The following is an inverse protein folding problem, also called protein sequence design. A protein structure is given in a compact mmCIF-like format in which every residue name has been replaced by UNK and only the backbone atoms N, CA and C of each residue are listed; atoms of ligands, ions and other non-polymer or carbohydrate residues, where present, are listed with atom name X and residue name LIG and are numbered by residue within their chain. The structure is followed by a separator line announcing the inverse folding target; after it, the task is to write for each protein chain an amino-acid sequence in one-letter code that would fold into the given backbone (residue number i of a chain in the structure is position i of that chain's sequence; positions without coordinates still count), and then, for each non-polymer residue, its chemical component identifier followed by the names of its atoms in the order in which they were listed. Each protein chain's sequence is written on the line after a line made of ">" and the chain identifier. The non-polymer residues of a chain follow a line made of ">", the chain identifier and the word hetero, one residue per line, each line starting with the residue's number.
data_IF_467220825510
#
_entry.id   IF_467220825510
#
_cell.length_a   1.000
_cell.length_b   1.000
_cell.length_c   1.000
_cell.angle_alpha   90.00
_cell.angle_beta   90.00
_cell.angle_gamma   90.00
#
_symmetry.space_group_name_H-M   'P 1'
#
loop_
_entity.id
_entity.type
_entity.pdbx_description
1 polymer ?
#
# COMPACT_ATOMS: atom_id res chain seq x y z
N UNK A 1 -8.55 -44.08 -28.72
CA UNK A 1 -8.64 -43.97 -30.49
C UNK A 1 -9.83 -44.27 -30.82
N UNK A 2 -10.08 -45.79 -31.10
CA UNK A 2 -11.69 -46.02 -30.98
C UNK A 2 -12.55 -45.65 -30.56
N UNK A 3 -12.95 -44.90 -29.25
CA UNK A 3 -13.97 -44.36 -28.89
C UNK A 3 -14.32 -43.12 -29.28
N UNK A 4 -13.11 -42.18 -29.78
CA UNK A 4 -13.62 -40.79 -30.29
C UNK A 4 -13.62 -41.03 -31.61
N UNK A 5 -13.82 -41.73 -32.13
CA UNK A 5 -14.44 -41.47 -33.57
C UNK A 5 -15.39 -42.24 -34.13
N UNK A 6 -16.39 -42.40 -32.89
CA UNK A 6 -17.88 -42.82 -33.06
C UNK A 6 -19.05 -41.92 -32.87
N UNK A 7 -18.56 -40.62 -31.99
CA UNK A 7 -18.91 -39.38 -31.85
C UNK A 7 -18.53 -38.56 -32.68
N UNK A 8 -17.83 -38.79 -34.04
CA UNK A 8 -17.95 -38.12 -34.95
C UNK A 8 -19.03 -37.46 -36.13
N UNK A 9 -19.89 -39.02 -36.14
CA UNK A 9 -20.64 -39.05 -37.26
C UNK A 9 -22.21 -39.06 -36.91
N UNK A 10 -23.04 -38.28 -35.78
CA UNK A 10 -24.22 -38.07 -35.98
C UNK A 10 -24.36 -36.63 -36.32
N UNK A 11 -25.36 -36.21 -37.07
CA UNK A 11 -25.54 -35.10 -37.22
C UNK A 11 -25.92 -33.84 -36.13
N UNK A 12 -24.80 -32.63 -35.74
CA UNK A 12 -24.91 -31.78 -34.89
C UNK A 12 -26.11 -31.25 -34.66
N UNK A 13 -26.94 -31.43 -34.10
CA UNK A 13 -28.20 -29.82 -34.10
C UNK A 13 -27.53 -28.87 -33.79
N UNK A 14 -28.13 -27.97 -34.32
CA UNK A 14 -27.80 -26.47 -34.78
C UNK A 14 -27.71 -25.79 -32.97
N UNK A 15 -28.64 -26.36 -31.97
CA UNK A 15 -28.64 -26.46 -30.68
C UNK A 15 -27.15 -26.87 -30.30
N UNK A 16 -26.34 -27.45 -30.21
CA UNK A 16 -25.09 -27.81 -29.46
C UNK A 16 -24.19 -26.97 -30.18
N UNK A 17 -23.91 -26.94 -31.78
CA UNK A 17 -23.43 -25.70 -31.99
C UNK A 17 -23.41 -24.39 -31.43
N UNK A 18 -24.28 -24.07 -31.21
CA UNK A 18 -24.91 -23.08 -30.35
C UNK A 18 -24.09 -22.82 -29.02
N UNK A 19 -24.32 -24.12 -28.43
CA UNK A 19 -23.44 -24.15 -26.97
C UNK A 19 -22.13 -23.98 -27.02
N UNK A 20 -21.26 -24.67 -27.72
CA UNK A 20 -19.73 -24.69 -28.46
C UNK A 20 -19.12 -23.18 -28.16
N UNK A 21 -20.08 -22.52 -29.56
CA UNK A 21 -19.77 -20.56 -28.89
C UNK A 21 -19.57 -20.27 -27.80
N UNK A 22 -21.01 -21.07 -27.08
CA UNK A 22 -21.02 -19.89 -25.60
C UNK A 22 -20.28 -20.50 -24.43
N UNK A 23 -18.65 -20.95 -24.69
CA UNK A 23 -18.46 -21.20 -23.37
C UNK A 23 -17.08 -20.83 -23.82
N UNK A 24 -16.47 -19.91 -22.46
CA UNK A 24 -15.55 -19.14 -22.07
C UNK A 24 -14.23 -20.08 -22.53
N UNK A 25 -13.41 -19.63 -23.37
CA UNK A 25 -12.46 -20.32 -23.68
C UNK A 25 -11.49 -20.13 -22.38
N UNK A 26 -10.65 -21.19 -22.44
CA UNK A 26 -9.29 -21.39 -20.99
C UNK A 26 -8.50 -19.98 -21.20
N UNK A 27 -8.43 -19.34 -20.12
CA UNK A 27 -7.25 -18.66 -19.51
C UNK A 27 -5.51 -18.95 -19.36
N UNK A 28 -4.69 -18.50 -20.13
CA UNK A 28 -3.04 -19.08 -20.03
C UNK A 28 -2.49 -17.84 -20.18
N UNK A 29 -1.62 -17.70 -18.95
CA UNK A 29 -0.11 -16.56 -19.29
C UNK A 29 1.01 -16.58 -19.41
N UNK A 30 1.70 -16.32 -19.95
CA UNK A 30 2.68 -16.48 -20.62
C UNK A 30 3.86 -16.47 -19.00
N UNK A 31 4.22 -17.06 -18.24
CA UNK A 31 5.01 -16.47 -17.36
C UNK A 31 6.80 -16.96 -17.36
N UNK A 32 7.21 -16.43 -16.96
CA UNK A 32 8.85 -16.69 -16.60
C UNK A 32 9.39 -17.30 -15.50
N UNK A 33 10.50 -17.58 -15.10
CA UNK A 33 10.63 -18.28 -13.54
C UNK A 33 10.38 -17.09 -12.59
N UNK A 34 10.66 -16.15 -12.88
CA UNK A 34 10.65 -14.99 -12.11
C UNK A 34 8.96 -14.64 -11.65
N UNK A 35 8.37 -14.19 -13.00
CA UNK A 35 6.83 -14.33 -12.31
C UNK A 35 5.44 -15.03 -12.37
N UNK A 36 6.17 -16.33 -12.51
CA UNK A 36 5.37 -17.23 -12.01
C UNK A 36 5.18 -17.87 -10.46
N UNK A 37 6.30 -17.43 -9.32
CA UNK A 37 5.88 -17.43 -7.74
C UNK A 37 4.48 -16.34 -8.02
N UNK A 38 4.56 -15.47 -8.63
CA UNK A 38 3.33 -14.10 -8.34
C UNK A 38 2.36 -14.25 -8.97
N UNK A 39 2.45 -15.29 -9.85
CA UNK A 39 1.15 -15.51 -10.75
C UNK A 39 0.11 -16.73 -10.17
N UNK A 40 1.26 -18.19 -9.23
CA UNK A 40 0.80 -18.97 -8.43
C UNK A 40 -0.01 -18.44 -7.28
N UNK A 41 0.85 -17.21 -6.64
CA UNK A 41 -0.24 -16.10 -5.37
C UNK A 41 -1.50 -15.73 -5.90
N UNK A 42 -1.61 -15.80 -7.13
CA UNK A 42 -3.02 -14.80 -7.48
C UNK A 42 -3.91 -15.76 -7.66
N UNK A 43 -3.44 -16.62 -8.67
CA UNK A 43 -4.44 -17.74 -9.25
C UNK A 43 -5.02 -18.70 -7.95
N UNK A 44 -4.03 -18.91 -6.88
CA UNK A 44 -4.38 -19.29 -5.99
C UNK A 44 -5.67 -18.84 -4.99
N UNK A 45 -5.75 -17.33 -5.28
CA UNK A 45 -7.06 -16.52 -4.79
C UNK A 45 -8.30 -16.95 -5.66
N UNK A 46 -8.09 -16.67 -7.03
CA UNK A 46 -9.23 -17.06 -8.14
C UNK A 46 -8.47 -16.87 -9.09
N UNK A 47 -8.94 -17.57 -10.40
CA UNK A 47 -8.39 -17.75 -11.72
C UNK A 47 -9.13 -16.53 -12.64
N UNK A 48 -8.25 -15.77 -12.75
CA UNK A 48 -9.09 -14.41 -13.24
C UNK A 48 -9.72 -14.81 -15.38
N UNK A 49 -10.80 -14.36 -15.44
CA UNK A 49 -12.01 -14.22 -16.41
C UNK A 49 -11.02 -14.25 -17.99
N UNK A 50 -11.43 -14.75 -18.97
CA UNK A 50 -11.13 -14.49 -20.48
C UNK A 50 -11.00 -13.22 -20.85
N UNK A 51 -9.60 -12.65 -21.05
CA UNK A 51 -9.17 -11.20 -21.65
C UNK A 51 -9.13 -10.78 -20.34
N UNK A 52 -9.71 -10.78 -19.27
CA UNK A 52 -8.79 -10.14 -18.01
C UNK A 52 -7.85 -9.58 -17.76
N UNK A 53 -7.74 -8.52 -17.28
CA UNK A 53 -6.36 -7.96 -17.06
C UNK A 53 -5.54 -8.45 -15.78
N UNK A 54 -4.43 -9.01 -16.20
CA UNK A 54 -3.55 -9.66 -14.75
C UNK A 54 -3.00 -9.17 -13.94
N UNK A 55 -4.03 -9.61 -12.60
CA UNK A 55 -3.29 -8.53 -11.33
C UNK A 55 -1.95 -8.75 -11.27
N UNK A 56 -1.51 -10.40 -11.49
CA UNK A 56 -0.17 -10.74 -11.18
C UNK A 56 1.01 -9.53 -10.94
N UNK A 57 0.84 -9.12 -12.49
CA UNK A 57 1.93 -8.00 -12.72
C UNK A 57 2.32 -7.17 -11.69
N UNK A 58 0.91 -6.73 -10.60
CA UNK A 58 0.86 -5.70 -10.17
C UNK A 58 1.34 -6.06 -8.83
N UNK A 59 1.08 -7.18 -8.46
CA UNK A 59 1.39 -7.97 -6.99
C UNK A 59 2.76 -8.13 -7.20
N UNK A 60 3.97 -8.25 -8.19
CA UNK A 60 4.96 -7.93 -8.16
C UNK A 60 5.62 -7.09 -7.86
N UNK A 61 5.26 -5.70 -7.51
CA UNK A 61 5.78 -4.36 -6.76
C UNK A 61 5.33 -4.07 -5.56
N UNK A 62 3.44 -4.13 -5.71
CA UNK A 62 3.28 -3.81 -4.30
C UNK A 62 2.69 -4.95 -3.45
N UNK A 63 2.94 -5.81 -3.17
CA UNK A 63 3.15 -6.93 -2.23
C UNK A 63 4.62 -7.20 -1.57
N UNK A 64 5.66 -6.78 -2.37
CA UNK A 64 6.89 -6.32 -1.75
C UNK A 64 7.44 -5.59 -0.97
N UNK A 65 6.59 -4.36 -1.76
CA UNK A 65 6.86 -3.00 -1.29
C UNK A 65 5.63 -3.06 0.18
N UNK A 66 4.73 -3.60 0.20
CA UNK A 66 3.39 -3.76 1.57
C UNK A 66 4.63 -4.49 3.00
N UNK A 67 4.62 -5.66 2.09
CA UNK A 67 5.75 -6.30 2.86
C UNK A 67 6.91 -5.46 3.77
N UNK A 68 7.44 -4.63 2.78
CA UNK A 68 8.52 -3.53 3.67
C UNK A 68 8.24 -2.51 4.26
N UNK A 69 7.05 -2.74 4.46
CA UNK A 69 6.55 -1.29 5.33
C UNK A 69 6.24 -2.19 6.50
N UNK A 70 5.59 -3.07 6.60
CA UNK A 70 5.21 -4.45 7.85
C UNK A 70 6.60 -4.34 8.49
N UNK A 71 7.65 -4.50 7.79
CA UNK A 71 9.14 -5.33 8.10
C UNK A 71 9.98 -4.42 8.09
N UNK A 72 10.43 -2.97 7.91
CA UNK A 72 10.61 -1.88 8.07
C UNK A 72 12.31 -2.28 9.14
N UNK A 73 13.58 -2.55 8.83
CA UNK A 73 14.46 -3.08 9.38
C UNK A 73 15.63 -3.45 8.68
N UNK A 74 16.87 -2.37 8.26
CA UNK A 74 17.73 -2.96 7.73
C UNK A 74 18.21 -4.21 8.07
N UNK A 75 18.75 -3.99 9.50
CA UNK A 75 19.85 -5.76 9.99
C UNK A 75 18.84 -6.38 9.73
N UNK A 76 17.79 -6.79 10.17
CA UNK A 76 16.90 -7.86 9.46
C UNK A 76 16.56 -8.64 8.04
N UNK A 77 16.42 -7.25 7.23
CA UNK A 77 16.13 -7.20 6.07
C UNK A 77 17.54 -8.05 5.33
N UNK A 78 18.30 -6.96 5.80
CA UNK A 78 19.95 -7.72 5.39
C UNK A 78 20.04 -9.15 5.02
N UNK A 79 19.95 -9.76 6.66
CA UNK A 79 19.87 -10.78 6.72
C UNK A 79 18.92 -12.23 5.99
N UNK A 80 17.63 -11.89 5.84
CA UNK A 80 16.95 -12.37 4.96
C UNK A 80 17.54 -11.98 2.91
N UNK A 81 18.06 -11.39 2.64
CA UNK A 81 18.67 -10.94 1.78
C UNK A 81 19.32 -11.49 1.33
N UNK A 82 20.56 -11.93 2.21
CA UNK A 82 21.75 -12.39 2.22
C UNK A 82 21.11 -14.40 1.90
N UNK A 83 20.23 -14.84 2.68
CA UNK A 83 19.29 -16.14 2.71
C UNK A 83 18.92 -16.21 1.36
N UNK A 84 18.22 -15.36 1.08
CA UNK A 84 17.42 -15.20 -0.71
C UNK A 84 18.89 -15.21 -1.52
N UNK A 85 19.46 -14.72 -1.03
CA UNK A 85 20.96 -15.11 -2.48
C UNK A 85 21.39 -16.07 -2.25
N UNK A 86 21.64 -16.37 -1.05
CA UNK A 86 22.16 -18.09 -0.64
C UNK A 86 21.31 -19.22 -1.83
N UNK A 87 19.97 -19.28 -1.46
CA UNK A 87 19.04 -19.95 -1.92
C UNK A 87 19.73 -19.82 -3.90
N UNK A 88 19.35 -18.89 -4.33
CA UNK A 88 19.37 -18.32 -5.55
C UNK A 88 20.70 -19.04 -6.16
N UNK A 89 21.80 -18.56 -5.64
CA UNK A 89 23.37 -19.02 -5.81
C UNK A 89 23.43 -20.56 -5.42
N UNK A 90 22.87 -21.49 -4.86
CA UNK A 90 22.90 -22.85 -4.50
C UNK A 90 21.60 -23.36 -5.25
N UNK A 91 21.06 -23.22 -6.06
CA UNK A 91 19.46 -23.99 -7.01
C UNK A 91 20.06 -24.85 -7.07
N UNK A 92 21.29 -25.26 -7.92
CA UNK A 92 21.29 -26.48 -8.60
C UNK A 92 22.04 -27.84 -7.54
N UNK A 93 22.55 -27.31 -6.19
CA UNK A 93 23.28 -28.05 -5.32
C UNK A 93 22.03 -28.42 -3.85
N UNK A 94 20.84 -27.45 -3.75
CA UNK A 94 19.93 -27.84 -2.68
C UNK A 94 19.06 -29.29 -3.40
N UNK A 95 18.81 -30.16 -2.19
CA UNK A 95 18.06 -31.10 -2.11
C UNK A 95 16.78 -30.82 -1.63
N UNK A 96 16.02 -31.16 -2.56
CA UNK A 96 14.62 -30.90 -1.93
C UNK A 96 13.42 -31.61 -1.47
N UNK A 97 13.93 -32.83 -0.73
CA UNK A 97 13.02 -33.50 0.11
C UNK A 97 12.26 -33.30 0.95
N UNK A 98 12.12 -31.83 1.12
CA UNK A 98 11.30 -31.26 2.50
C UNK A 98 10.81 -30.70 2.02
N UNK A 99 9.26 -30.82 2.03
CA UNK A 99 8.07 -29.76 1.39
C UNK A 99 7.95 -28.38 1.68
N UNK A 100 8.78 -28.15 3.23
CA UNK A 100 8.83 -26.65 3.17
C UNK A 100 9.95 -25.71 2.31
N UNK A 101 10.78 -26.74 1.85
CA UNK A 101 12.50 -26.48 1.51
C UNK A 101 12.23 -26.13 -0.03
N UNK A 102 11.07 -27.06 -0.44
CA UNK A 102 10.59 -26.65 -1.94
C UNK A 102 9.96 -25.30 -1.62
N UNK A 103 9.04 -25.60 -0.68
CA UNK A 103 7.93 -23.97 -1.36
C UNK A 103 9.01 -23.01 -0.78
N UNK A 104 9.97 -23.05 -0.17
CA UNK A 104 10.74 -21.66 -0.09
C UNK A 104 11.76 -21.52 -1.31
N UNK A 105 12.27 -22.66 -1.66
CA UNK A 105 12.79 -22.64 -2.89
C UNK A 105 12.29 -21.94 -4.36
N UNK A 106 10.78 -22.46 -4.37
CA UNK A 106 9.75 -21.75 -5.46
C UNK A 106 9.77 -20.01 -5.22
N UNK A 107 9.38 -19.78 -4.07
CA UNK A 107 9.35 -18.53 -3.51
C UNK A 107 10.73 -17.53 -3.89
N UNK A 108 11.97 -18.17 -3.89
CA UNK A 108 13.13 -17.09 -3.67
C UNK A 108 13.55 -16.12 -4.43
N UNK A 109 12.55 -15.74 -5.47
CA UNK A 109 12.65 -14.34 -6.12
C UNK A 109 12.34 -13.98 -5.51
N UNK A 110 10.95 -14.05 -4.66
CA UNK A 110 10.00 -13.30 -3.72
C UNK A 110 10.48 -12.98 -2.83
N UNK A 111 11.08 -13.61 -2.02
CA UNK A 111 11.90 -13.16 -0.77
C UNK A 111 13.37 -12.23 -1.31
N UNK A 112 14.03 -12.25 -2.07
CA UNK A 112 15.22 -11.40 -2.53
C UNK A 112 14.29 -10.24 -2.43
N UNK A 113 13.03 -9.91 -3.64
CA UNK A 113 12.64 -8.58 -3.62
C UNK A 113 12.23 -7.98 -2.31
N UNK A 114 11.38 -8.93 -1.45
CA UNK A 114 10.61 -8.39 -0.35
C UNK A 114 11.75 -7.78 0.36
N UNK A 115 13.24 -8.63 0.80
CA UNK A 115 13.95 -8.11 1.46
C UNK A 115 14.74 -6.76 1.12
N UNK A 116 14.95 -6.84 -0.47
CA UNK A 116 15.30 -5.26 -1.08
C UNK A 116 14.46 -4.29 -1.05
N UNK A 117 13.32 -4.38 -0.96
CA UNK A 117 12.55 -2.86 -0.32
C UNK A 117 12.75 -3.20 1.11
N UNK A 118 12.23 -4.19 1.99
CA UNK A 118 12.92 -3.84 3.17
C UNK A 118 13.72 -3.48 3.84
N UNK A 119 14.84 -3.17 3.10
CA UNK A 119 16.04 -2.27 3.41
C UNK A 119 15.51 -1.32 3.27
N UNK A 120 15.00 -0.80 2.35
CA UNK A 120 15.51 0.62 1.76
C UNK A 120 13.99 1.63 2.65
N UNK A 121 13.01 0.54 3.68
CA UNK A 121 11.50 1.14 3.89
C UNK A 121 12.64 0.91 5.41
N UNK A 122 13.43 -0.18 6.19
CA UNK A 122 14.25 0.42 7.26
C UNK A 122 15.19 1.87 6.77
N UNK A 123 15.87 2.03 5.61
CA UNK A 123 16.47 3.36 6.08
C UNK A 123 15.63 4.54 6.19
N UNK A 124 14.21 4.66 5.45
CA UNK A 124 13.52 5.50 5.47
C UNK A 124 13.25 5.75 6.96
N UNK A 125 12.67 4.12 7.78
CA UNK A 125 12.69 4.78 8.89
C UNK A 125 13.54 5.04 10.34
N UNK A 126 15.00 4.89 9.83
CA UNK A 126 16.33 4.86 10.14
C UNK A 126 15.93 4.14 11.75
N UNK A 127 15.96 2.18 11.63
CA UNK A 127 16.03 1.59 12.20
C UNK A 127 16.71 0.74 11.81
N UNK A 128 18.19 0.51 12.68
CA UNK A 128 18.76 -0.84 12.39
C UNK A 128 19.04 -2.00 13.48
N UNK A 129 18.66 -2.97 13.70
CA UNK A 129 18.63 -3.65 14.51
C UNK A 129 18.28 -2.86 16.05
N UNK A 130 16.97 -2.05 16.09
CA UNK A 130 16.23 -1.46 17.19
C UNK A 130 17.24 0.19 17.39
N UNK A 131 18.43 0.24 16.76
CA UNK A 131 19.13 1.19 16.86
C UNK A 131 19.12 2.58 15.70
N UNK A 132 19.24 3.73 16.06
CA UNK A 132 18.98 4.30 14.41
C UNK A 132 20.40 5.23 14.30
N UNK A 133 21.22 5.34 13.13
CA UNK A 133 22.05 5.98 12.35
C UNK A 133 21.91 7.81 12.30
N UNK A 134 23.25 8.13 12.46
CA UNK A 134 23.22 9.42 12.53
C UNK A 134 24.05 9.41 11.38
N UNK A 135 23.37 9.84 10.12
CA UNK A 135 24.18 9.55 8.65
C UNK A 135 24.47 10.96 7.66
N UNK A 136 23.51 12.02 8.38
CA UNK A 136 23.72 13.25 7.96
C UNK A 136 23.85 14.33 9.07
N UNK A 137 23.77 14.36 10.22
CA UNK A 137 23.93 15.22 11.42
C UNK A 137 22.61 15.56 11.53
N UNK A 138 22.27 15.33 12.99
CA UNK A 138 20.47 15.64 12.99
C UNK A 138 20.75 17.16 13.27
N UNK A 139 19.55 17.88 13.24
CA UNK A 139 19.20 19.33 13.18
C UNK A 139 18.41 19.56 14.44
N UNK A 140 18.32 18.87 15.68
CA UNK A 140 17.58 18.96 16.24
C UNK A 140 19.12 19.30 17.42
N UNK A 141 18.97 20.87 17.94
CA UNK A 141 20.37 21.34 18.94
C UNK A 141 19.62 21.34 20.06
N UNK A 142 20.79 20.86 21.08
CA UNK A 142 20.58 20.74 22.71
C UNK A 142 20.77 22.08 22.84
N UNK A 143 19.21 22.62 23.71
CA UNK A 143 19.48 24.17 24.16
C UNK A 143 19.94 23.76 25.63
N UNK A 144 21.21 24.48 25.87
CA UNK A 144 22.05 24.26 26.63
C UNK A 144 21.36 25.26 28.31
N UNK A 145 20.44 25.81 28.14
CA UNK A 145 20.22 27.22 28.81
C UNK A 145 19.52 26.59 29.82
N UNK A 146 19.11 25.28 29.75
CA UNK A 146 18.21 25.20 31.16
C UNK A 146 18.60 23.64 31.61
N UNK A 147 19.93 24.38 32.54
CA UNK A 147 20.89 23.57 33.70
C UNK A 147 19.76 22.71 34.75
N UNK A 148 18.97 22.20 33.71
CA UNK A 148 18.02 21.21 35.00
C UNK A 148 18.18 19.80 34.14
N UNK A 149 18.80 18.73 35.20
CA UNK A 149 19.25 17.66 34.05
C UNK A 149 17.92 16.66 33.83
N UNK A 150 16.74 17.23 34.47
CA UNK A 150 15.53 16.39 33.56
C UNK A 150 14.92 15.92 32.63
N UNK A 151 14.81 17.54 32.08
CA UNK A 151 14.55 17.40 30.39
C UNK A 151 15.46 18.37 29.49
N UNK A 152 16.03 17.48 28.58
CA UNK A 152 16.85 18.42 27.67
C UNK A 152 15.45 18.56 26.12
N UNK A 153 15.52 20.27 26.40
CA UNK A 153 14.45 20.70 25.29
C UNK A 153 15.27 20.30 23.79
N UNK A 154 14.98 19.74 23.11
CA UNK A 154 15.71 19.75 21.44
C UNK A 154 15.16 21.31 20.78
N UNK A 155 15.67 22.56 20.32
CA UNK A 155 15.27 23.37 19.44
C UNK A 155 15.37 22.54 17.93
N UNK A 156 14.31 23.08 17.40
CA UNK A 156 14.18 22.14 15.83
C UNK A 156 15.11 23.48 15.07
N UNK A 157 15.91 23.03 14.65
CA UNK A 157 17.40 23.66 13.29
C UNK A 157 17.18 23.42 12.03
N UNK A 158 16.00 22.07 11.80
CA UNK A 158 15.68 21.99 10.07
C UNK A 158 15.07 20.84 10.32
N UNK A 159 14.60 20.90 8.48
CA UNK A 159 14.16 18.99 8.36
C UNK A 159 15.40 18.19 8.30
N UNK A 160 15.19 16.96 8.31
CA UNK A 160 16.56 16.53 8.79
C UNK A 160 16.33 15.81 7.16
N UNK A 161 17.82 15.68 6.36
CA UNK A 161 17.76 14.81 4.75
C UNK A 161 17.48 13.83 4.16
N UNK A 162 16.80 12.43 4.91
CA UNK A 162 16.19 11.63 4.57
C UNK A 162 15.87 10.91 6.11
N UNK A 163 14.94 10.22 5.67
CA UNK A 163 14.25 8.92 6.65
C UNK A 163 13.71 10.16 7.74
N UNK A 164 13.83 9.27 9.21
CA UNK A 164 13.49 9.87 10.31
C UNK A 164 15.05 10.21 11.27
N UNK A 165 14.81 11.66 11.76
CA UNK A 165 15.90 12.15 12.83
C UNK A 165 16.55 11.65 14.04
N UNK A 166 17.57 10.80 14.16
CA UNK A 166 18.28 10.00 15.26
C UNK A 166 17.50 10.02 16.42
N UNK A 167 17.94 11.34 16.42
CA UNK A 167 17.12 11.90 18.12
C UNK A 167 15.97 11.33 18.17
N UNK A 168 15.09 11.12 17.37
CA UNK A 168 13.86 10.61 17.64
C UNK A 168 13.36 9.17 18.65
N UNK A 169 15.19 8.85 18.79
CA UNK A 169 14.94 7.29 19.22
C UNK A 169 15.12 7.51 20.77
N UNK A 170 15.33 8.64 21.46
CA UNK A 170 16.18 8.61 22.48
C UNK A 170 15.30 9.66 22.84
N UNK A 171 14.31 10.19 22.61
CA UNK A 171 12.75 10.90 22.80
C UNK A 171 11.83 10.20 23.93
N UNK A 172 11.35 10.69 24.92
CA UNK A 172 10.33 9.89 25.95
C UNK A 172 8.64 10.05 24.78
N UNK A 173 8.80 11.17 23.88
CA UNK A 173 7.45 11.16 23.10
C UNK A 173 7.86 10.03 22.00
N UNK A 174 9.11 9.25 21.96
CA UNK A 174 9.49 8.96 20.36
C UNK A 174 7.92 7.50 19.59
N UNK A 175 7.58 7.04 20.65
CA UNK A 175 6.58 6.37 20.70
C UNK A 175 5.46 7.13 19.88
N UNK A 176 4.73 8.42 20.81
CA UNK A 176 3.57 9.25 20.19
C UNK A 176 4.25 9.27 18.73
N UNK A 177 5.20 10.03 18.18
CA UNK A 177 5.33 10.53 17.18
C UNK A 177 5.43 9.29 15.75
N UNK A 178 6.12 8.19 16.56
CA UNK A 178 6.77 7.27 15.34
C UNK A 178 4.62 6.56 15.01
N UNK A 179 4.16 6.15 16.15
CA UNK A 179 2.59 5.90 16.05
C UNK A 179 1.42 6.69 15.06
N UNK A 180 1.63 8.11 15.38
CA UNK A 180 0.69 8.86 14.65
C UNK A 180 1.82 9.16 13.13
N UNK A 181 2.81 8.78 12.65
CA UNK A 181 3.80 9.01 11.63
C UNK A 181 2.89 7.61 10.79
N UNK A 182 3.18 6.11 11.51
CA UNK A 182 3.00 5.19 10.77
C UNK A 182 1.62 5.04 10.43
N UNK A 183 0.70 5.29 11.62
CA UNK A 183 -0.70 5.33 10.92
C UNK A 183 -1.28 6.18 9.98
N UNK A 184 -0.83 7.50 9.68
CA UNK A 184 -1.24 8.08 8.72
C UNK A 184 -0.49 7.86 7.48
N UNK A 185 0.96 6.95 7.56
CA UNK A 185 1.76 6.91 6.06
C UNK A 185 0.67 5.64 5.56
N UNK A 186 0.64 4.63 6.51
CA UNK A 186 -0.91 3.56 6.10
C UNK A 186 -1.68 3.90 5.44
N UNK A 187 -2.32 4.54 6.12
CA UNK A 187 -3.61 4.93 5.51
C UNK A 187 -3.07 6.05 4.32
N UNK A 188 -2.42 6.71 3.52
CA UNK A 188 -1.78 7.16 2.48
C UNK A 188 -1.61 6.31 1.41
N UNK A 189 -0.76 5.44 2.28
CA UNK A 189 -0.53 4.20 1.04
C UNK A 189 -1.65 2.77 0.85
N UNK A 190 -2.68 2.80 1.54
CA UNK A 190 -3.44 2.03 1.77
C UNK A 190 -4.81 2.93 0.58
N UNK A 191 -4.81 4.04 0.81
CA UNK A 191 -5.61 4.75 -0.41
C UNK A 191 -5.26 4.55 -1.89
N UNK A 192 -3.54 4.90 -1.70
CA UNK A 192 -2.95 4.58 -3.26
C UNK A 192 -3.26 3.56 -4.13
N UNK A 193 -3.47 2.29 -3.26
CA UNK A 193 -2.96 1.14 -3.28
C UNK A 193 -4.94 0.69 -4.15
N UNK A 194 -5.72 1.51 -3.36
CA UNK A 194 -7.26 1.45 -3.80
C UNK A 194 -7.45 2.05 -5.01
N UNK A 195 -6.91 3.07 -4.98
CA UNK A 195 -6.73 4.25 -6.69
C UNK A 195 -6.20 3.12 -7.59
N UNK A 196 -5.26 2.49 -7.39
CA UNK A 196 -4.86 1.72 -8.14
C UNK A 196 -5.41 0.67 -8.29
N UNK A 197 -6.38 0.23 -7.63
CA UNK A 197 -7.35 -0.89 -8.00
C UNK A 197 -8.30 -0.27 -8.84
N UNK A 198 -8.51 0.72 -8.83
CA UNK A 198 -9.89 1.23 -9.47
C UNK A 198 -9.31 1.51 -10.98
N UNK A 199 -7.91 1.89 -10.75
CA UNK A 199 -7.84 2.15 -12.04
C UNK A 199 -7.64 0.76 -13.26
N UNK A 200 -7.26 -0.35 -12.63
CA UNK A 200 -7.03 -1.50 -13.28
C UNK A 200 -8.54 -1.96 -13.74
N UNK A 201 -9.58 -2.02 -13.20
CA UNK A 201 -11.13 -2.00 -13.26
C UNK A 201 -11.53 -1.06 -14.47
N UNK A 202 -10.62 0.00 -14.78
CA UNK A 202 -11.14 0.91 -15.44
C UNK A 202 -10.58 0.78 -16.80
N UNK A 203 -9.44 -0.42 -16.75
CA UNK A 203 -8.61 -1.26 -18.30
C UNK A 203 -9.85 -2.50 -18.82
N UNK A 204 -11.14 -3.03 -17.49
CA UNK A 204 -11.53 -4.38 -17.95
C UNK A 204 -13.34 -3.59 -18.27
N UNK A 205 -13.58 -2.26 -17.73
CA UNK A 205 -15.13 -2.14 -17.58
C UNK A 205 -15.72 -1.49 -19.34
N UNK A 206 -16.44 -2.48 -19.52
CA UNK A 206 -17.33 -1.88 -21.14
C UNK A 206 -17.99 -0.62 -20.81
N UNK A 207 -18.54 -0.33 -22.15
CA UNK A 207 -18.57 1.02 -21.88
C UNK A 207 -19.96 1.74 -21.27
N UNK A 208 -20.58 0.52 -21.22
CA UNK A 208 -21.89 0.85 -20.36
C UNK A 208 -21.78 1.00 -18.76
N UNK A 209 -21.01 -0.01 -17.90
CA UNK A 209 -20.50 0.02 -17.09
C UNK A 209 -19.80 1.00 -16.54
N UNK A 210 -18.89 1.87 -17.72
CA UNK A 210 -18.49 3.01 -17.03
C UNK A 210 -18.96 3.92 -16.24
N UNK A 211 -19.99 4.59 -17.00
CA UNK A 211 -20.79 5.39 -16.62
C UNK A 211 -21.64 5.08 -15.28
N UNK A 212 -22.11 3.52 -15.23
CA UNK A 212 -23.59 3.26 -14.45
C UNK A 212 -22.38 2.31 -12.67
N UNK A 213 -21.17 2.55 -13.17
CA UNK A 213 -20.23 1.84 -12.38
C UNK A 213 -19.36 2.28 -11.82
N UNK A 214 -18.14 2.46 -12.32
CA UNK A 214 -16.69 3.09 -11.94
C UNK A 214 -16.84 4.68 -12.11
N UNK A 215 -17.71 5.56 -12.84
CA UNK A 215 -17.75 6.81 -11.91
C UNK A 215 -18.35 7.06 -10.72
N UNK A 216 -19.58 6.50 -10.20
CA UNK A 216 -20.41 6.78 -8.68
C UNK A 216 -19.21 6.39 -7.89
N UNK A 217 -18.72 4.72 -8.30
CA UNK A 217 -17.43 4.24 -7.14
C UNK A 217 -16.07 5.07 -6.89
N UNK A 218 -15.95 5.42 -8.42
CA UNK A 218 -14.78 6.46 -8.60
C UNK A 218 -14.85 7.90 -7.61
N UNK A 219 -16.29 8.63 -7.72
CA UNK A 219 -17.01 9.75 -6.85
C UNK A 219 -16.23 9.85 -5.49
N UNK A 220 -17.54 8.60 -5.37
CA UNK A 220 -17.28 8.22 -3.85
C UNK A 220 -15.97 7.84 -2.82
N UNK A 221 -14.96 7.13 -3.53
CA UNK A 221 -13.65 7.23 -3.18
C UNK A 221 -12.59 8.34 -2.87
N UNK A 222 -13.05 9.41 -3.77
CA UNK A 222 -11.97 10.36 -4.10
C UNK A 222 -12.74 11.25 -3.06
N UNK A 223 -14.08 11.40 -3.10
CA UNK A 223 -14.82 12.44 -2.08
C UNK A 223 -13.93 11.61 -0.45
N UNK A 224 -13.88 10.60 0.12
CA UNK A 224 -14.07 10.43 1.66
C UNK A 224 -12.96 10.40 1.66
N UNK A 225 -11.91 9.31 1.31
CA UNK A 225 -10.86 9.15 1.01
C UNK A 225 -9.83 9.68 0.70
N UNK A 226 -9.91 10.12 -0.36
CA UNK A 226 -9.72 11.05 -1.23
C UNK A 226 -8.88 12.55 -0.28
N UNK A 227 -10.38 13.21 0.50
CA UNK A 227 -9.76 13.68 1.12
C UNK A 227 -9.82 13.79 2.01
N UNK A 228 -9.40 12.26 2.74
CA UNK A 228 -8.57 12.42 4.02
C UNK A 228 -7.32 12.63 3.68
N UNK A 229 -6.71 11.82 2.80
CA UNK A 229 -5.34 12.21 2.36
C UNK A 229 -5.03 13.42 2.00
N UNK A 230 -5.85 14.11 1.38
CA UNK A 230 -5.72 15.97 1.46
C UNK A 230 -5.42 16.49 2.81
N UNK A 231 -5.95 16.35 3.64
CA UNK A 231 -6.47 16.43 5.33
C UNK A 231 -4.66 16.71 5.84
N UNK A 232 -4.41 15.05 5.33
CA UNK A 232 -3.63 14.50 6.28
C UNK A 232 -1.55 15.73 5.34
N UNK A 233 -1.85 15.58 4.34
CA UNK A 233 -0.73 16.50 3.90
C UNK A 233 -0.97 17.63 4.27
N UNK A 234 -2.12 18.45 3.67
CA UNK A 234 -2.36 19.93 3.95
C UNK A 234 -2.04 20.27 5.93
N UNK A 235 -2.63 18.94 6.38
CA UNK A 235 -1.57 19.23 8.28
C UNK A 235 -0.33 18.78 8.04
N UNK A 236 0.22 18.64 7.40
CA UNK A 236 1.91 18.63 7.50
C UNK A 236 2.08 19.72 6.88
N UNK A 237 1.83 20.46 6.01
CA UNK A 237 2.67 21.50 5.61
C UNK A 237 2.13 22.49 6.13
N UNK A 238 1.42 22.88 7.13
CA UNK A 238 0.87 23.89 8.01
C UNK A 238 1.27 23.76 9.25
N UNK A 239 2.17 25.78 9.88
CA UNK A 239 2.26 25.23 10.83
C UNK A 239 1.69 25.51 12.03
N UNK A 240 1.73 25.06 12.91
CA UNK A 240 0.97 24.79 13.99
C UNK A 240 1.21 25.73 15.37
N UNK A 241 0.90 26.97 15.82
CA UNK A 241 1.11 27.49 16.71
C UNK A 241 0.13 27.54 18.15
N UNK A 242 -0.99 27.08 18.01
CA UNK A 242 -2.01 26.30 18.67
C UNK A 242 -1.95 24.49 18.89
N UNK A 243 -3.10 24.19 19.57
CA UNK A 243 -3.34 23.04 19.45
C UNK A 243 -4.14 22.09 17.93
N UNK A 244 -3.02 21.56 17.47
CA UNK A 244 -3.48 21.40 15.92
C UNK A 244 -4.54 20.05 16.00
N UNK A 245 -5.95 20.34 15.08
CA UNK A 245 -6.85 19.55 15.34
C UNK A 245 -6.65 18.07 14.96
N UNK A 246 -7.23 17.21 15.86
CA UNK A 246 -7.77 15.96 15.05
C UNK A 246 -8.75 15.74 14.06
N UNK A 247 -8.01 15.16 12.76
CA UNK A 247 -8.15 14.64 11.77
C UNK A 247 -9.92 13.38 11.86
N UNK A 248 -9.01 12.84 12.50
CA UNK A 248 -10.78 11.96 12.80
C UNK A 248 -11.98 12.98 13.40
N UNK A 249 -12.02 13.38 14.03
CA UNK A 249 -12.86 14.42 14.56
C UNK A 249 -13.33 15.02 13.91
N UNK A 250 -12.64 15.88 12.41
CA UNK A 250 -12.63 16.50 11.42
C UNK A 250 -14.11 15.49 10.46
N UNK A 251 -13.45 14.63 10.29
CA UNK A 251 -14.09 13.15 9.37
C UNK A 251 -15.54 12.88 10.26
N UNK A 252 -15.88 12.43 11.08
CA UNK A 252 -16.66 12.47 12.10
C UNK A 252 -17.66 13.46 12.14
N UNK A 253 -17.35 14.50 12.43
CA UNK A 253 -17.88 15.93 11.98
C UNK A 253 -19.01 16.42 10.53
N UNK A 254 -18.58 16.04 9.51
CA UNK A 254 -18.75 15.63 8.36
C UNK A 254 -19.98 14.66 8.31
N UNK A 255 -19.84 13.46 8.67
CA UNK A 255 -21.38 12.96 8.75
C UNK A 255 -22.35 13.22 9.60
N UNK A 256 -21.44 13.82 10.79
CA UNK A 256 -22.92 13.69 12.61
C UNK A 256 -23.89 14.98 12.37
N UNK A 257 -22.51 16.30 11.69
CA UNK A 257 -23.11 17.68 12.10
C UNK A 257 -22.47 18.62 10.90
N UNK A 258 -23.01 18.33 9.59
CA UNK A 258 -22.91 18.99 8.07
C UNK A 258 -22.78 20.39 8.32
N UNK A 259 -21.68 21.27 8.24
CA UNK A 259 -21.64 22.61 7.85
C UNK A 259 -21.72 23.24 9.50
N UNK A 260 -20.99 22.42 10.30
CA UNK A 260 -20.41 23.32 12.33
C UNK A 260 -18.88 23.07 11.95
N UNK A 261 -18.32 24.21 12.35
CA UNK A 261 -17.02 24.25 12.58
C UNK A 261 -16.86 24.83 14.20
N UNK A 262 -16.29 23.74 14.58
CA UNK A 262 -16.10 24.42 16.10
C UNK A 262 -14.59 24.91 16.04
N UNK A 263 -14.18 25.68 16.83
CA UNK A 263 -12.85 26.39 16.73
C UNK A 263 -11.80 25.72 16.76
N UNK A 264 -11.81 24.15 17.25
CA UNK A 264 -10.84 23.41 17.73
C UNK A 264 -11.11 22.37 16.41
N UNK A 265 -11.81 22.22 15.44
CA UNK A 265 -11.35 21.22 14.36
C UNK A 265 -11.39 22.18 13.47
N UNK A 266 -10.95 23.83 13.33
CA UNK A 266 -10.41 24.65 11.97
C UNK A 266 -9.34 23.60 11.70
N UNK A 267 -9.45 23.58 10.05
CA UNK A 267 -8.24 22.74 9.07
C UNK A 267 -8.04 24.28 8.38
N UNK A 268 -8.91 24.85 7.91
CA UNK A 268 -8.53 25.96 6.66
C UNK A 268 -8.05 27.19 7.53
N UNK A 269 -7.32 28.13 7.26
CA UNK A 269 -7.10 29.69 7.67
C UNK A 269 -8.90 30.24 7.81
N UNK A 270 -9.73 29.56 6.68
CA UNK A 270 -11.41 30.56 6.19
C UNK A 270 -11.68 29.24 6.76
N UNK A 271 -12.58 29.61 7.66
CA UNK A 271 -13.45 28.78 8.71
C UNK A 271 -15.04 28.54 7.21
N UNK A 272 -15.09 29.71 6.36
CA UNK A 272 -16.32 29.67 5.19
C UNK A 272 -15.66 28.71 4.03
N UNK A 273 -14.86 28.56 3.82
CA UNK A 273 -13.99 28.15 3.08
C UNK A 273 -14.34 26.27 3.14
N UNK A 274 -14.02 25.88 4.44
CA UNK A 274 -13.78 24.58 4.94
C UNK A 274 -15.61 24.32 5.00
N UNK A 275 -16.44 25.04 5.65
CA UNK A 275 -17.74 24.60 5.12
C UNK A 275 -18.42 24.57 3.91
N UNK A 276 -18.10 25.27 2.94
CA UNK A 276 -18.26 25.01 2.04
C UNK A 276 -17.71 23.05 0.98
N UNK A 277 -16.64 23.65 1.22
CA UNK A 277 -15.86 22.21 0.68
C UNK A 277 -16.34 20.76 1.62
N UNK A 278 -16.38 21.04 2.67
CA UNK A 278 -17.37 20.14 3.31
C UNK A 278 -19.13 19.33 2.93
N UNK A 279 -19.42 20.79 2.53
CA UNK A 279 -20.83 20.17 2.13
C UNK A 279 -20.37 19.69 0.82
N UNK A 280 -20.00 20.46 -0.26
CA UNK A 280 -19.56 19.70 -1.44
C UNK A 280 -19.51 18.15 -1.76
N UNK A 281 -18.05 18.26 -0.48
CA UNK A 281 -18.13 16.53 -0.49
C UNK A 281 -18.73 15.74 0.31
N UNK A 282 -19.77 16.35 1.02
CA UNK A 282 -20.63 15.73 1.46
C UNK A 282 -21.74 14.97 0.71
N UNK A 283 -22.22 15.72 -0.42
CA UNK A 283 -23.37 15.71 -1.44
C UNK A 283 -22.58 14.91 -2.59
N UNK A 284 -21.59 14.90 -3.35
CA UNK A 284 -20.51 14.13 -3.69
C UNK A 284 -20.73 12.51 -3.08
N UNK A 285 -20.50 12.00 -1.58
CA UNK A 285 -20.74 11.10 -0.94
C UNK A 285 -21.93 10.62 -0.85
N UNK A 286 -22.69 11.66 -1.95
CA UNK A 286 -24.46 10.61 -1.41
C UNK A 286 -25.08 10.64 -2.79
N UNK A 287 -24.44 11.16 -3.70
CA UNK A 287 -24.54 11.29 -5.27
C UNK A 287 -24.06 10.04 -5.83
#
# INVERSE_FOLDING_TARGET
>A
IEKYNLQQNQPRTQIELLFEEAENPPTHFETNAFTKVFHSIVTNYGQPSYREVNPAVLYLFLFPFTYAMMFGDIGHAFINFLVALMLILFEKKLDLNNDIVELIHFGKYLILIMAAFSMITGLVYNDVFSLAFNFFGSKYQVDQTNSNLQKMVFKFGGVYNFGIDPWWRWGDNSMQFNNSFKMKTAVVIGVLQMVFGMFLRLFNVKKHQFWCSWVPEAMFLFSFFGYMVFCIFYKWFQKWESQAPSLINILIQIFLSPGTINSSTQLFQSVKTQQIVQMIIFILCVV
#
